data_IF_061479783259
#
_entry.id   IF_061479783259
#
_cell.length_a   1.000
_cell.length_b   1.000
_cell.length_c   1.000
_cell.angle_alpha   90.00
_cell.angle_beta   90.00
_cell.angle_gamma   90.00
#
_symmetry.space_group_name_H-M   'P 1'
#
loop_
_entity.id
_entity.type
_entity.pdbx_description
1 polymer ?
#
# COMPACT_ATOMS: atom_id res chain seq x y z
N UNK A 1 6.98 -6.87 6.73
CA UNK A 1 5.74 -6.29 7.11
C UNK A 1 5.78 -4.93 5.86
N UNK A 2 4.52 -4.86 5.58
CA UNK A 2 4.44 -3.55 4.83
C UNK A 2 4.88 -1.95 4.57
N UNK A 3 5.02 -1.62 5.91
CA UNK A 3 5.51 -0.71 6.39
C UNK A 3 6.99 -0.46 6.60
N UNK A 4 7.04 -1.94 6.78
CA UNK A 4 8.80 -2.05 7.01
C UNK A 4 9.56 -2.10 5.06
N UNK A 5 8.43 -2.41 4.65
CA UNK A 5 9.08 -2.53 2.76
C UNK A 5 9.18 -0.85 1.97
N UNK A 6 8.28 -0.42 2.47
CA UNK A 6 8.39 0.82 2.35
C UNK A 6 8.38 2.27 2.58
N UNK A 7 9.09 2.02 4.37
CA UNK A 7 10.05 3.09 4.82
C UNK A 7 10.72 3.76 4.53
N UNK A 8 11.57 3.77 3.50
CA UNK A 8 12.99 4.68 3.00
C UNK A 8 12.23 5.21 1.78
N UNK A 9 11.53 4.41 0.84
CA UNK A 9 10.98 5.06 -0.07
C UNK A 9 10.03 6.27 0.99
N UNK A 10 9.00 6.26 1.33
CA UNK A 10 8.35 7.11 2.06
C UNK A 10 8.85 8.33 2.55
N UNK A 11 10.15 8.01 2.89
CA UNK A 11 10.81 8.88 3.29
C UNK A 11 11.20 9.97 2.26
N UNK A 12 12.03 8.99 1.65
CA UNK A 12 12.93 10.06 0.32
C UNK A 12 12.19 10.38 -0.24
N UNK A 13 10.70 10.38 -0.29
CA UNK A 13 9.76 11.11 -1.04
C UNK A 13 9.66 12.49 -0.37
N UNK A 14 8.88 12.37 0.66
CA UNK A 14 9.13 13.01 1.49
C UNK A 14 10.28 14.51 1.41
N UNK A 15 11.59 13.94 1.58
CA UNK A 15 12.64 14.34 1.42
C UNK A 15 12.86 15.60 0.18
N UNK A 16 12.59 14.66 -1.08
CA UNK A 16 12.17 15.29 -2.56
C UNK A 16 11.84 15.83 -2.45
N UNK A 17 10.37 15.90 -1.89
CA UNK A 17 9.39 16.89 -1.99
C UNK A 17 10.09 18.20 -1.34
N UNK A 18 10.38 18.84 0.25
CA UNK A 18 11.00 19.42 0.59
C UNK A 18 12.32 20.09 -0.10
N UNK A 19 13.28 19.32 -0.96
CA UNK A 19 14.41 19.89 -1.88
C UNK A 19 13.59 20.53 -2.95
N UNK A 20 12.46 20.11 -3.59
CA UNK A 20 11.59 20.66 -4.77
C UNK A 20 11.27 21.99 -4.30
N UNK A 21 11.06 22.47 -3.53
CA UNK A 21 10.22 23.60 -2.89
C UNK A 21 11.71 24.51 -2.67
N UNK A 22 13.11 24.26 -1.70
CA UNK A 22 14.49 24.59 -1.83
C UNK A 22 14.29 25.36 -3.01
N UNK A 23 14.90 24.78 -4.11
CA UNK A 23 15.17 24.50 -5.22
C UNK A 23 13.88 26.01 -6.14
N UNK A 24 12.66 25.91 -5.69
CA UNK A 24 11.58 26.99 -5.98
C UNK A 24 12.01 28.38 -5.41
N UNK A 25 13.33 28.20 -4.67
CA UNK A 25 13.81 29.89 -3.88
C UNK A 25 12.74 29.68 -2.22
N UNK A 26 12.37 28.71 -1.56
CA UNK A 26 11.27 29.20 -0.58
C UNK A 26 12.37 28.50 0.48
N UNK A 27 13.01 28.57 1.84
CA UNK A 27 13.19 28.56 3.13
C UNK A 27 12.25 27.73 3.23
N UNK A 28 12.65 26.09 3.44
CA UNK A 28 12.50 24.84 4.06
C UNK A 28 13.17 24.58 5.25
N UNK A 29 11.69 24.70 6.05
CA UNK A 29 11.95 23.75 7.38
C UNK A 29 10.99 22.45 7.51
N UNK A 30 11.71 21.08 7.51
CA UNK A 30 11.15 20.36 7.37
C UNK A 30 11.64 18.81 8.20
N UNK A 31 10.18 18.50 9.08
CA UNK A 31 10.34 17.38 9.96
C UNK A 31 10.09 16.21 9.93
N UNK A 32 10.03 15.08 9.78
CA UNK A 32 9.40 13.64 9.50
C UNK A 32 9.70 13.02 10.97
N UNK A 33 8.69 12.43 11.17
CA UNK A 33 8.91 11.45 12.39
C UNK A 33 7.97 10.36 11.76
N UNK A 34 7.54 9.98 11.37
CA UNK A 34 6.82 8.68 11.40
C UNK A 34 5.69 8.57 10.17
N UNK A 35 5.32 7.12 9.79
CA UNK A 35 3.76 7.11 9.43
C UNK A 35 3.20 6.09 9.00
N UNK A 36 1.63 5.53 9.37
CA UNK A 36 1.08 4.56 8.94
C UNK A 36 0.51 4.57 7.68
N UNK A 37 0.44 2.79 6.81
CA UNK A 37 -0.07 2.28 6.04
C UNK A 37 -1.38 1.61 6.53
N UNK A 38 -2.26 2.74 6.14
CA UNK A 38 -3.77 1.72 5.96
C UNK A 38 -3.96 0.83 4.84
N UNK A 39 -4.39 -0.66 4.81
CA UNK A 39 -4.97 -1.31 3.53
C UNK A 39 -6.17 -1.19 3.59
N UNK A 40 -6.99 -0.63 2.78
CA UNK A 40 -8.45 -1.01 2.82
C UNK A 40 -8.68 -1.52 1.06
N UNK A 41 -10.22 -2.02 1.17
CA UNK A 41 -10.78 -2.31 -0.53
C UNK A 41 -9.87 -1.53 -1.54
N UNK A 42 -9.24 -1.84 -2.45
CA UNK A 42 -8.94 -1.19 -3.84
C UNK A 42 -8.16 0.21 -3.44
N UNK A 43 -7.72 0.12 -2.42
CA UNK A 43 -6.17 1.00 -2.10
C UNK A 43 -5.94 1.16 -0.71
N UNK A 44 -4.73 1.09 -0.68
CA UNK A 44 -3.42 2.12 0.42
C UNK A 44 -3.47 3.74 0.94
N UNK A 45 -3.65 3.56 1.99
CA UNK A 45 -3.63 5.18 2.67
C UNK A 45 -2.65 5.17 3.28
N UNK A 46 -1.56 6.11 3.45
CA UNK A 46 -0.50 6.40 3.60
C UNK A 46 -0.49 7.81 4.22
N UNK A 47 -0.61 7.87 5.73
CA UNK A 47 -0.41 8.89 6.90
C UNK A 47 0.68 9.53 7.32
N UNK A 48 1.02 10.37 7.36
CA UNK A 48 2.70 10.87 7.47
C UNK A 48 2.59 11.79 8.46
N UNK A 49 3.09 11.40 9.41
CA UNK A 49 3.39 12.71 10.37
C UNK A 49 4.55 12.91 10.72
N UNK A 50 4.67 14.17 9.81
CA UNK A 50 5.83 15.06 9.52
C UNK A 50 4.99 16.14 9.39
N UNK A 51 5.48 17.84 9.40
CA UNK A 51 5.49 19.21 9.15
C UNK A 51 6.48 19.56 7.90
N UNK A 52 6.22 20.72 7.62
CA UNK A 52 6.52 20.89 6.36
C UNK A 52 5.96 22.50 6.74
N UNK A 53 7.61 23.37 6.81
CA UNK A 53 7.18 25.57 6.70
C UNK A 53 7.77 25.49 5.69
N UNK A 54 7.04 26.67 5.09
CA UNK A 54 7.85 27.24 3.56
C UNK A 54 7.86 28.16 4.02
N UNK A 55 9.00 28.85 4.00
CA UNK A 55 8.78 31.22 4.01
C UNK A 55 9.26 31.47 2.15
N UNK A 56 8.73 32.40 1.76
CA UNK A 56 9.24 32.80 0.86
C UNK A 56 8.02 34.40 0.29
N UNK A 57 9.39 35.41 0.46
CA UNK A 57 9.00 37.01 0.32
C UNK A 57 8.22 37.65 1.75
N UNK A 58 9.07 36.81 3.14
CA UNK A 58 7.99 37.14 3.91
C UNK A 58 6.61 36.85 4.21
N UNK A 59 6.63 35.61 3.51
CA UNK A 59 5.17 34.62 4.15
C UNK A 59 5.61 33.19 4.21
N UNK A 60 4.63 33.23 5.32
CA UNK A 60 5.35 31.32 5.81
C UNK A 60 4.08 31.26 5.70
N UNK A 61 3.87 29.53 5.59
CA UNK A 61 3.27 28.62 5.53
C UNK A 61 3.56 27.26 6.31
N UNK A 62 2.85 26.85 6.97
CA UNK A 62 2.83 25.27 7.65
C UNK A 62 1.93 24.14 7.58
N UNK A 63 2.36 23.14 6.96
CA UNK A 63 1.35 22.11 6.90
C UNK A 63 2.07 21.34 7.87
N UNK A 64 1.01 20.31 8.59
CA UNK A 64 1.12 19.36 9.32
C UNK A 64 0.30 18.03 9.05
N UNK A 65 1.11 16.86 9.07
CA UNK A 65 0.56 15.59 8.52
C UNK A 65 -0.22 15.75 7.02
N UNK A 66 0.63 14.41 6.42
CA UNK A 66 0.09 14.59 5.08
C UNK A 66 -0.56 13.12 4.77
N UNK A 67 -1.51 13.18 3.96
CA UNK A 67 -2.36 11.59 3.36
C UNK A 67 -1.72 11.51 1.88
N UNK A 68 -1.63 10.00 1.42
CA UNK A 68 -1.22 9.86 0.64
C UNK A 68 -2.42 8.65 0.05
N UNK A 69 -3.00 8.64 -0.71
CA UNK A 69 -3.87 7.50 -1.34
C UNK A 69 -3.30 7.06 -2.67
N UNK A 70 -3.11 5.81 -2.33
CA UNK A 70 -2.56 4.87 -3.88
C UNK A 70 -3.82 3.85 -4.05
N UNK A 71 -3.78 3.87 -5.41
CA UNK A 71 -4.71 2.88 -5.72
C UNK A 71 -3.60 1.41 -5.63
N UNK A 72 -4.36 0.28 -4.84
CA UNK A 72 -3.83 -0.91 -4.93
C UNK A 72 -4.78 -2.41 -4.21
N UNK A 73 -4.36 -3.36 -4.95
CA UNK A 73 -5.47 -4.35 -4.66
C UNK A 73 -4.42 -5.32 -3.42
N UNK A 74 -3.43 -4.81 -2.80
CA UNK A 74 -2.95 -5.78 -1.78
C UNK A 74 -4.04 -5.80 -0.77
N UNK A 75 -5.16 -5.31 -0.49
CA UNK A 75 -6.00 -5.38 0.81
C UNK A 75 -6.75 -6.74 -0.10
N UNK A 76 -8.01 -6.68 -1.24
CA UNK A 76 -7.91 -7.24 -1.96
C UNK A 76 -7.65 -9.09 -2.18
N UNK A 77 -6.55 -8.75 -2.19
CA UNK A 77 -5.87 -9.98 -2.64
C UNK A 77 -5.43 -10.45 -1.11
N UNK A 78 -5.25 -10.50 -0.51
CA UNK A 78 -5.01 -11.33 1.05
C UNK A 78 -6.72 -11.53 1.52
N UNK A 79 -7.57 -10.65 1.36
CA UNK A 79 -8.35 -11.26 1.58
C UNK A 79 -8.83 -11.95 0.59
N UNK A 80 -8.69 -12.28 -0.45
CA UNK A 80 -9.14 -13.70 -1.49
C UNK A 80 -8.12 -14.73 -0.78
N UNK A 81 -6.73 -14.57 -1.00
CA UNK A 81 -6.03 -15.42 -0.31
C UNK A 81 -6.41 -16.41 1.12
N UNK A 82 -7.21 -15.37 1.91
CA UNK A 82 -7.52 -16.10 3.03
C UNK A 82 -8.51 -16.86 3.08
N UNK A 83 -9.28 -16.35 2.10
CA UNK A 83 -10.98 -17.26 1.78
C UNK A 83 -10.55 -18.91 1.39
N UNK A 84 -9.35 -18.48 0.39
CA UNK A 84 -8.89 -19.89 -0.20
C UNK A 84 -8.38 -20.90 0.98
N UNK A 85 -7.34 -20.68 1.35
CA UNK A 85 -7.01 -21.08 2.76
C UNK A 85 -7.80 -21.48 3.21
N UNK A 86 -9.00 -20.94 3.86
CA UNK A 86 -10.26 -21.28 4.78
C UNK A 86 -11.20 -22.24 4.58
N UNK A 87 -11.87 -22.03 3.20
CA UNK A 87 -12.02 -23.24 2.37
C UNK A 87 -11.58 -24.44 2.07
N UNK A 88 -10.28 -24.55 1.10
CA UNK A 88 -9.30 -25.56 1.54
C UNK A 88 -9.03 -25.96 2.68
N UNK A 89 -8.48 -25.51 3.69
CA UNK A 89 -8.55 -26.21 5.35
C UNK A 89 -10.15 -26.62 5.99
N UNK A 90 -11.22 -26.30 5.42
CA UNK A 90 -12.86 -27.23 6.11
C UNK A 90 -13.36 -28.16 4.92
N UNK A 91 -13.03 -27.79 3.40
CA UNK A 91 -13.67 -28.80 2.10
C UNK A 91 -11.99 -29.44 1.76
N UNK A 92 -11.32 -29.22 2.06
CA UNK A 92 -10.16 -29.66 1.13
C UNK A 92 -10.30 -29.49 -0.53
N UNK A 93 -10.98 -27.89 -0.60
CA UNK A 93 -11.46 -27.70 -2.12
C UNK A 93 -11.67 -26.45 -1.83
N UNK A 94 -10.96 -25.43 -3.16
CA UNK A 94 -11.33 -24.25 -3.25
C UNK A 94 -12.15 -24.19 -4.95
N UNK A 95 -13.60 -23.65 -4.95
CA UNK A 95 -13.88 -23.92 -6.46
C UNK A 95 -13.59 -22.60 -6.88
N UNK A 96 -12.64 -22.57 -7.81
CA UNK A 96 -11.66 -21.27 -8.12
C UNK A 96 -12.77 -20.70 -9.84
N UNK A 97 -13.27 -21.53 -10.09
CA UNK A 97 -13.88 -20.89 -11.42
C UNK A 97 -15.46 -20.40 -11.12
N UNK A 98 -15.96 -20.68 -10.28
CA UNK A 98 -17.63 -20.08 -9.29
C UNK A 98 -16.44 -19.01 -9.31
N UNK A 99 -15.97 -19.13 -8.19
CA UNK A 99 -15.33 -17.67 -7.60
C UNK A 99 -14.93 -16.70 -8.64
N UNK A 100 -14.23 -16.82 -9.46
CA UNK A 100 -13.69 -15.99 -10.81
C UNK A 100 -14.97 -15.37 -11.66
N UNK A 101 -16.50 -16.21 -11.71
CA UNK A 101 -17.53 -15.87 -12.45
C UNK A 101 -18.02 -14.85 -11.42
N UNK A 102 -17.72 -14.81 -9.88
CA UNK A 102 -18.61 -13.62 -9.04
C UNK A 102 -17.62 -12.54 -8.99
N UNK A 103 -16.43 -13.07 -8.93
CA UNK A 103 -15.24 -11.79 -8.62
C UNK A 103 -14.30 -11.52 -10.43
N UNK A 104 -14.40 -11.28 -11.16
CA UNK A 104 -13.82 -11.26 -12.20
C UNK A 104 -12.96 -10.62 -12.54
N UNK A 105 -12.60 -9.50 -11.49
CA UNK A 105 -11.58 -9.04 -11.59
C UNK A 105 -10.16 -9.58 -11.01
N UNK A 106 -10.55 -10.72 -10.45
CA UNK A 106 -9.43 -12.13 -10.40
C UNK A 106 -9.29 -13.20 -10.92
N UNK A 107 -8.08 -13.25 -11.17
CA UNK A 107 -7.66 -14.69 -12.21
C UNK A 107 -6.86 -15.71 -10.79
N UNK A 108 -7.43 -16.59 -11.11
CA UNK A 108 -6.90 -18.03 -9.62
C UNK A 108 -6.57 -18.49 -10.87
N UNK A 109 -5.72 -19.34 -10.65
CA UNK A 109 -4.41 -20.22 -10.89
C UNK A 109 -4.38 -21.58 -9.74
N UNK A 110 -4.83 -22.44 -10.06
CA UNK A 110 -4.46 -23.58 -9.30
C UNK A 110 -3.23 -24.51 -9.51
N UNK A 111 -2.53 -25.01 -9.01
CA UNK A 111 -1.17 -26.03 -9.57
C UNK A 111 -1.29 -27.43 -8.39
N UNK A 112 -1.11 -28.26 -8.76
CA UNK A 112 -0.62 -29.39 -8.46
C UNK A 112 0.50 -29.59 -7.92
N UNK A 113 1.38 -30.03 -7.23
CA UNK A 113 3.26 -30.34 -7.47
C UNK A 113 3.50 -32.02 -7.28
N UNK A 114 4.31 -32.88 -7.53
CA UNK A 114 4.52 -33.31 -7.57
C UNK A 114 4.34 -34.25 -5.99
N UNK A 115 4.67 -33.49 -5.11
CA UNK A 115 4.46 -33.50 -3.79
C UNK A 115 3.44 -33.62 -3.02
N UNK A 116 2.23 -33.52 -4.24
CA UNK A 116 0.61 -33.31 -3.78
C UNK A 116 0.69 -31.93 -2.89
N UNK A 117 0.88 -30.85 -2.73
CA UNK A 117 0.70 -29.78 -2.43
C UNK A 117 -0.01 -28.91 -3.56
N UNK A 118 -0.92 -27.77 -3.00
CA UNK A 118 -1.82 -27.38 -4.05
C UNK A 118 -1.07 -25.92 -3.88
N UNK A 119 -1.00 -25.74 -4.92
CA UNK A 119 -0.43 -23.70 -4.95
C UNK A 119 -1.40 -22.93 -5.71
N UNK A 120 -1.80 -22.04 -5.09
CA UNK A 120 -3.07 -21.12 -5.60
C UNK A 120 -1.81 -19.67 -5.73
N UNK A 121 -2.44 -19.30 -7.53
CA UNK A 121 -1.76 -18.53 -7.35
C UNK A 121 -2.57 -17.17 -7.50
N UNK A 122 -2.90 -16.27 -7.26
CA UNK A 122 -3.79 -15.59 -7.18
C UNK A 122 -3.24 -13.48 -7.60
N UNK A 123 -3.89 -12.79 -8.65
CA UNK A 123 -3.61 -11.89 -9.41
C UNK A 123 -4.74 -10.82 -9.64
#
# INVERSE_FOLDING_TARGET
EIKDAVKNDVRSCFDKMAENYDKKGYSVSARYRDFEVNLIPKKAVIDIDAELTLTKSGETNSKKNFRVIVPSMIYDLAVVSQEIVSQEAKYCNFESAGFMILYPEFNIDRFKTSDLNIIYTVK
#
